data_IF_938133385361
#
_entry.id   IF_938133385361
#
_cell.length_a   1.000
_cell.length_b   1.000
_cell.length_c   1.000
_cell.angle_alpha   90.00
_cell.angle_beta   90.00
_cell.angle_gamma   90.00
#
_symmetry.space_group_name_H-M   'P 1'
#
loop_
_entity.id
_entity.type
_entity.pdbx_description
1 polymer ?
#
# COMPACT_ATOMS: atom_id res chain seq x y z
N UNK A 1 -32.09 54.24 -8.30
CA UNK A 1 -31.34 55.54 -8.62
C UNK A 1 -30.61 55.72 -9.31
N UNK A 2 -30.39 55.44 -10.67
CA UNK A 2 -29.49 54.64 -11.71
C UNK A 2 -28.09 55.87 -11.74
N UNK A 3 -27.15 55.83 -11.70
CA UNK A 3 -25.43 56.28 -11.74
C UNK A 3 -25.37 56.12 -13.59
N UNK A 4 -25.46 57.16 -14.78
CA UNK A 4 -25.20 56.99 -15.99
C UNK A 4 -23.99 58.05 -16.18
N UNK A 5 -22.99 57.04 -16.34
CA UNK A 5 -21.74 57.54 -17.07
C UNK A 5 -21.52 57.77 -19.03
N UNK A 6 -21.77 59.03 -18.69
CA UNK A 6 -21.34 59.45 -20.41
C UNK A 6 -19.72 59.22 -21.03
N UNK A 7 -20.39 58.64 -22.10
CA UNK A 7 -18.89 58.69 -22.99
C UNK A 7 -18.35 60.13 -23.56
N UNK A 8 -17.51 60.22 -23.57
CA UNK A 8 -16.88 61.53 -24.41
C UNK A 8 -16.72 61.07 -25.84
N UNK A 9 -17.48 61.49 -26.87
CA UNK A 9 -17.26 61.84 -28.20
C UNK A 9 -16.12 62.37 -28.25
N UNK A 10 -15.49 61.96 -29.32
CA UNK A 10 -14.04 62.39 -30.47
C UNK A 10 -13.91 61.92 -31.75
N UNK A 11 -15.05 62.51 -32.82
CA UNK A 11 -14.64 62.86 -33.96
C UNK A 11 -13.88 62.65 -34.77
N UNK A 12 -14.11 61.67 -35.80
CA UNK A 12 -13.08 61.66 -37.05
C UNK A 12 -13.99 61.53 -38.19
N UNK A 13 -13.90 62.58 -39.02
CA UNK A 13 -14.58 62.73 -39.92
C UNK A 13 -14.05 63.01 -40.99
N UNK A 14 -13.62 62.53 -42.08
CA UNK A 14 -13.46 62.71 -43.35
C UNK A 14 -12.67 63.49 -44.06
N UNK A 15 -11.90 62.72 -44.94
CA UNK A 15 -11.06 63.22 -46.05
C UNK A 15 -11.75 62.80 -47.23
N UNK A 16 -12.28 63.67 -48.40
CA UNK A 16 -13.13 63.03 -49.76
C UNK A 16 -11.79 63.50 -50.54
N UNK A 17 -11.89 62.45 -51.54
CA UNK A 17 -10.82 63.08 -52.60
C UNK A 17 -10.66 61.87 -53.56
N UNK A 18 -11.70 61.60 -54.98
CA UNK A 18 -11.36 60.80 -55.96
C UNK A 18 -12.64 59.94 -56.59
N UNK A 19 -13.16 60.45 -57.23
CA UNK A 19 -14.21 59.85 -58.19
C UNK A 19 -14.02 58.95 -59.41
N UNK A 20 -13.89 58.17 -59.53
CA UNK A 20 -14.36 57.72 -60.95
C UNK A 20 -14.43 56.28 -61.01
N UNK A 21 -15.47 56.29 -62.18
CA UNK A 21 -16.06 54.76 -62.26
C UNK A 21 -15.55 53.88 -62.73
N UNK A 22 -15.53 52.51 -62.66
CA UNK A 22 -15.26 51.69 -63.09
C UNK A 22 -16.29 50.03 -62.67
N UNK A 23 -17.04 50.03 -63.03
CA UNK A 23 -17.87 48.59 -63.22
C UNK A 23 -17.07 47.90 -63.79
N UNK A 24 -16.50 47.13 -62.66
CA UNK A 24 -15.91 45.66 -62.90
C UNK A 24 -16.14 44.66 -61.97
N UNK A 25 -17.18 43.83 -62.33
CA UNK A 25 -17.53 42.75 -61.98
C UNK A 25 -17.11 42.21 -60.49
N UNK A 26 -17.81 42.45 -59.68
CA UNK A 26 -17.93 41.32 -58.41
C UNK A 26 -17.96 39.51 -58.67
N UNK A 27 -16.72 39.23 -59.14
CA UNK A 27 -16.67 37.58 -59.11
C UNK A 27 -16.92 36.84 -57.82
N UNK A 28 -17.98 35.96 -57.85
CA UNK A 28 -17.98 35.86 -56.47
C UNK A 28 -17.05 34.81 -55.82
N UNK A 29 -16.67 34.80 -55.29
CA UNK A 29 -15.33 34.56 -54.40
C UNK A 29 -16.08 34.20 -53.13
N UNK A 30 -17.19 33.20 -53.35
CA UNK A 30 -17.22 32.09 -52.28
C UNK A 30 -16.01 32.04 -50.82
N UNK A 31 -16.14 33.01 -49.76
CA UNK A 31 -15.01 32.43 -48.78
C UNK A 31 -15.07 31.22 -48.90
N UNK A 32 -14.01 30.43 -49.10
CA UNK A 32 -13.91 28.59 -49.02
C UNK A 32 -13.41 29.23 -47.37
N UNK A 33 -14.66 28.54 -46.39
CA UNK A 33 -13.96 28.31 -45.30
C UNK A 33 -13.55 27.05 -45.47
N UNK A 34 -11.66 27.36 -45.06
CA UNK A 34 -11.08 25.83 -45.01
C UNK A 34 -11.54 25.39 -43.53
N UNK A 35 -12.17 24.56 -43.04
CA UNK A 35 -12.43 23.84 -42.45
C UNK A 35 -11.34 23.13 -41.74
N UNK A 36 -10.16 23.56 -40.88
CA UNK A 36 -9.05 22.32 -40.75
C UNK A 36 -9.80 21.58 -39.69
N UNK A 37 -10.01 20.42 -40.03
CA UNK A 37 -10.51 19.40 -38.99
C UNK A 37 -9.17 19.44 -37.85
N UNK A 38 -9.35 19.70 -36.73
CA UNK A 38 -8.32 19.55 -35.51
C UNK A 38 -8.87 18.52 -35.22
N UNK A 39 -7.47 17.39 -35.11
CA UNK A 39 -7.36 16.57 -34.43
C UNK A 39 -7.62 16.11 -32.64
N UNK A 40 -8.89 15.39 -32.31
CA UNK A 40 -9.17 15.31 -31.08
C UNK A 40 -8.18 14.57 -30.44
N UNK A 41 -8.09 15.41 -28.90
CA UNK A 41 -7.72 14.50 -28.26
C UNK A 41 -8.02 13.71 -27.51
N UNK A 42 -7.41 12.64 -26.77
CA UNK A 42 -7.65 11.42 -25.57
C UNK A 42 -8.39 12.22 -23.96
N UNK A 43 -9.09 12.16 -23.56
CA UNK A 43 -9.07 13.00 -22.32
C UNK A 43 -9.67 11.58 -21.24
N UNK A 44 -8.08 11.88 -20.69
CA UNK A 44 -8.32 10.44 -19.61
C UNK A 44 -8.33 11.16 -18.01
N UNK A 45 -8.42 10.47 -17.14
CA UNK A 45 -8.41 10.72 -15.67
C UNK A 45 -7.69 9.37 -14.92
N UNK A 46 -6.98 10.22 -13.54
CA UNK A 46 -6.43 9.61 -13.03
C UNK A 46 -7.84 8.83 -11.64
N UNK A 47 -7.71 7.71 -11.32
CA UNK A 47 -8.75 7.07 -10.55
C UNK A 47 -7.75 6.14 -9.91
N UNK A 48 -8.58 5.41 -8.73
CA UNK A 48 -8.48 4.34 -7.59
C UNK A 48 -9.09 2.95 -7.99
N UNK A 49 -8.82 2.24 -7.98
CA UNK A 49 -9.07 1.02 -8.31
C UNK A 49 -10.09 0.81 -6.73
N UNK A 50 -11.54 0.55 -6.15
CA UNK A 50 -11.69 0.04 -5.39
C UNK A 50 -12.25 -1.44 -4.99
N UNK A 51 -12.36 -1.89 -6.10
CA UNK A 51 -12.36 -3.48 -6.18
C UNK A 51 -11.46 -4.00 -7.54
N UNK A 52 -11.07 -5.14 -7.76
CA UNK A 52 -10.60 -6.03 -8.71
C UNK A 52 -11.49 -5.73 -9.85
N UNK A 53 -10.82 -5.52 -10.87
CA UNK A 53 -11.43 -5.45 -11.84
C UNK A 53 -10.54 -6.25 -12.92
N UNK A 54 -11.42 -6.94 -13.44
CA UNK A 54 -10.41 -8.01 -15.24
C UNK A 54 -10.13 -6.69 -15.77
N UNK A 55 -9.25 -7.19 -16.39
CA UNK A 55 -8.73 -6.08 -17.67
C UNK A 55 -8.09 -4.80 -17.28
N UNK A 56 -8.41 -4.45 -15.56
CA UNK A 56 -7.53 -3.22 -15.25
C UNK A 56 -6.26 -3.56 -14.23
N UNK A 57 -6.99 -4.35 -13.23
CA UNK A 57 -6.28 -4.52 -12.04
C UNK A 57 -6.87 -4.73 -11.29
N UNK A 58 -6.01 -4.99 -9.63
CA UNK A 58 -6.23 -5.01 -8.55
C UNK A 58 -7.03 -4.00 -7.79
N UNK A 59 -7.54 -4.01 -6.63
CA UNK A 59 -7.86 -3.03 -5.83
C UNK A 59 -6.76 -2.51 -5.26
N UNK A 60 -6.89 -1.14 -5.30
CA UNK A 60 -5.99 0.13 -4.38
C UNK A 60 -4.93 -0.01 -5.40
N UNK A 61 -4.93 0.25 -6.94
CA UNK A 61 -3.87 0.47 -7.96
C UNK A 61 -4.51 1.54 -8.47
N UNK A 62 -3.46 2.54 -8.69
CA UNK A 62 -3.55 3.58 -9.05
C UNK A 62 -3.44 3.76 -10.70
N UNK A 63 -4.52 4.15 -11.30
CA UNK A 63 -4.23 4.27 -12.86
C UNK A 63 -5.07 5.30 -13.51
N UNK A 64 -4.32 5.69 -14.87
CA UNK A 64 -4.95 6.49 -15.79
C UNK A 64 -5.70 5.77 -17.32
N UNK A 65 -7.40 6.41 -16.85
CA UNK A 65 -8.04 5.56 -17.79
C UNK A 65 -9.18 6.63 -18.43
N UNK A 66 -9.42 6.13 -19.78
CA UNK A 66 -10.40 6.87 -20.47
C UNK A 66 -11.57 7.59 -19.65
N UNK A 67 -11.25 8.68 -19.83
CA UNK A 67 -12.96 10.17 -18.91
C UNK A 67 -13.95 9.08 -18.97
N UNK A 68 -14.65 8.68 -20.21
CA UNK A 68 -15.75 8.05 -20.58
C UNK A 68 -16.05 6.89 -19.66
N UNK A 69 -14.41 6.34 -19.80
CA UNK A 69 -14.78 4.40 -19.24
C UNK A 69 -14.90 5.30 -17.41
N UNK A 70 -14.44 5.66 -17.13
CA UNK A 70 -14.06 5.97 -15.63
C UNK A 70 -15.48 7.01 -14.78
N UNK A 71 -16.06 7.48 -16.02
CA UNK A 71 -17.32 8.81 -15.57
C UNK A 71 -19.00 7.13 -15.93
N UNK A 72 -18.67 6.33 -17.08
CA UNK A 72 -19.94 5.49 -17.38
C UNK A 72 -20.05 4.15 -16.43
N UNK A 73 -19.00 3.83 -16.43
CA UNK A 73 -18.83 2.31 -15.74
C UNK A 73 -17.90 1.85 -14.62
N UNK A 74 -17.07 3.08 -13.92
CA UNK A 74 -16.04 2.76 -12.92
C UNK A 74 -16.79 3.44 -11.42
N UNK A 75 -17.34 4.49 -11.95
CA UNK A 75 -18.03 5.36 -10.86
C UNK A 75 -19.46 5.04 -10.70
N UNK A 76 -20.21 4.74 -11.38
CA UNK A 76 -21.78 4.19 -11.05
C UNK A 76 -21.96 3.07 -10.60
N UNK A 77 -20.90 2.00 -10.68
CA UNK A 77 -20.91 0.96 -10.45
C UNK A 77 -20.12 0.48 -8.59
N UNK A 78 -19.56 1.87 -8.42
CA UNK A 78 -18.60 2.07 -7.01
C UNK A 78 -17.22 1.27 -7.30
N UNK A 79 -16.69 0.88 -8.51
CA UNK A 79 -15.52 0.43 -8.60
C UNK A 79 -14.17 0.93 -8.80
N UNK A 80 -14.24 2.46 -8.75
CA UNK A 80 -13.32 2.69 -8.69
C UNK A 80 -13.54 4.69 -8.09
N UNK A 81 -13.04 5.35 -7.22
CA UNK A 81 -12.74 6.59 -6.86
C UNK A 81 -11.81 7.67 -7.43
N UNK A 82 -12.42 9.05 -7.73
CA UNK A 82 -11.39 9.61 -8.82
C UNK A 82 -10.11 10.25 -7.80
N UNK A 83 -8.84 10.56 -8.02
CA UNK A 83 -7.70 10.47 -7.21
C UNK A 83 -7.90 12.08 -6.90
N UNK A 84 -8.03 12.46 -5.87
CA UNK A 84 -7.64 14.20 -5.67
C UNK A 84 -6.28 13.83 -4.82
N UNK A 85 -5.63 15.33 -4.99
CA UNK A 85 -4.75 15.64 -4.52
C UNK A 85 -4.58 15.38 -2.83
N UNK A 86 -5.68 15.45 -2.10
CA UNK A 86 -6.05 15.37 -0.76
C UNK A 86 -6.19 13.65 -0.20
N UNK A 87 -6.87 12.74 -1.16
CA UNK A 87 -6.41 11.46 -1.33
C UNK A 87 -5.61 10.75 -1.06
N UNK A 88 -4.59 11.46 -2.05
CA UNK A 88 -3.40 10.84 -2.57
C UNK A 88 -2.82 11.40 -0.97
N UNK A 89 -2.74 12.29 -0.32
CA UNK A 89 -1.69 12.85 0.87
C UNK A 89 -2.16 11.38 1.95
N UNK A 90 -3.92 11.45 2.00
CA UNK A 90 -4.20 10.58 2.96
C UNK A 90 -3.78 8.96 2.65
N UNK A 91 -3.58 8.43 1.81
CA UNK A 91 -3.37 7.03 1.30
C UNK A 91 -1.90 7.14 1.71
N UNK A 92 -1.10 8.31 1.14
CA UNK A 92 0.63 8.31 2.16
C UNK A 92 0.82 7.96 3.14
N UNK A 93 -0.15 8.53 4.02
CA UNK A 93 0.28 8.88 5.41
C UNK A 93 -0.40 7.80 6.01
N UNK A 94 -1.46 7.04 5.52
CA UNK A 94 -1.86 5.63 6.08
C UNK A 94 -0.49 4.39 5.81
N UNK A 95 -0.45 4.64 4.83
CA UNK A 95 0.81 3.88 4.22
C UNK A 95 2.10 3.65 4.84
N UNK A 96 2.59 4.82 5.38
CA UNK A 96 3.34 5.27 6.54
C UNK A 96 3.59 4.97 7.69
N UNK A 97 2.20 4.87 8.23
CA UNK A 97 1.62 4.43 9.57
C UNK A 97 1.73 2.88 9.56
N UNK A 98 1.09 1.78 8.63
CA UNK A 98 1.15 0.55 8.45
C UNK A 98 2.71 0.24 8.12
N UNK A 99 3.37 0.80 7.57
CA UNK A 99 4.80 0.73 7.44
C UNK A 99 6.04 0.81 8.96
N UNK A 100 5.55 1.79 9.04
CA UNK A 100 6.26 2.22 10.70
C UNK A 100 5.76 1.06 11.77
N UNK A 101 4.35 0.86 11.34
CA UNK A 101 3.77 -0.25 12.80
C UNK A 101 4.48 -1.70 11.96
N UNK A 102 4.65 -2.18 11.20
CA UNK A 102 5.58 -3.05 10.53
C UNK A 102 6.53 -3.32 11.05
N UNK A 103 7.42 -2.01 10.49
CA UNK A 103 8.56 -1.98 11.40
C UNK A 103 8.99 -2.23 12.49
N UNK A 104 8.33 -1.46 13.88
CA UNK A 104 8.17 -1.77 14.90
C UNK A 104 7.70 -3.26 15.65
N UNK A 105 7.02 -3.93 15.20
CA UNK A 105 6.77 -5.15 15.07
C UNK A 105 7.95 -5.89 14.85
N UNK A 106 8.34 -6.11 14.42
CA UNK A 106 9.64 -6.65 13.55
C UNK A 106 10.25 -6.32 14.49
N UNK A 107 10.89 -4.86 14.59
CA UNK A 107 12.15 -5.05 15.40
C UNK A 107 11.93 -5.10 17.24
N UNK A 108 10.65 -5.25 17.40
CA UNK A 108 10.18 -5.63 19.05
C UNK A 108 10.67 -7.44 18.38
N UNK A 109 10.23 -7.98 17.56
CA UNK A 109 10.56 -9.25 17.32
C UNK A 109 11.67 -9.63 17.68
N UNK A 110 12.61 -8.71 16.52
CA UNK A 110 13.83 -8.94 16.65
C UNK A 110 14.76 -8.74 18.44
N UNK A 111 14.59 -7.69 18.70
CA UNK A 111 14.97 -7.91 20.21
C UNK A 111 14.48 -9.02 20.87
N UNK A 112 13.10 -9.18 21.37
CA UNK A 112 12.74 -10.48 21.82
C UNK A 112 13.79 -11.69 21.06
N UNK A 113 13.97 -11.95 19.91
CA UNK A 113 15.14 -13.18 19.46
C UNK A 113 16.06 -12.94 20.27
N UNK A 114 17.10 -12.01 20.05
CA UNK A 114 18.12 -11.49 20.80
C UNK A 114 18.16 -11.90 22.50
N UNK A 115 17.05 -11.83 23.13
CA UNK A 115 16.90 -11.88 24.49
C UNK A 115 17.04 -13.62 24.49
N UNK A 116 16.12 -13.94 23.48
CA UNK A 116 16.06 -15.81 23.56
C UNK A 116 17.46 -16.16 23.22
N UNK A 117 18.04 -15.51 22.33
CA UNK A 117 19.53 -16.18 22.04
C UNK A 117 20.38 -16.36 23.37
N UNK A 118 20.27 -15.09 23.89
CA UNK A 118 21.12 -14.48 24.85
C UNK A 118 21.19 -15.48 26.26
N UNK A 119 19.76 -15.66 26.74
CA UNK A 119 19.63 -16.57 27.49
C UNK A 119 20.15 -18.48 27.38
N UNK A 120 19.97 -18.56 26.51
CA UNK A 120 21.13 -19.32 25.74
C UNK A 120 20.74 -21.00 26.37
N UNK A 121 20.45 -20.91 27.27
CA UNK A 121 20.50 -22.60 27.83
C UNK A 121 18.78 -22.93 28.71
N UNK A 122 17.82 -23.54 28.51
CA UNK A 122 16.65 -23.73 29.13
C UNK A 122 16.73 -25.04 29.53
N UNK A 123 16.81 -25.33 30.70
CA UNK A 123 17.22 -26.90 31.44
C UNK A 123 15.75 -27.28 31.57
N UNK A 124 15.13 -28.34 30.95
CA UNK A 124 14.41 -29.33 31.27
C UNK A 124 14.39 -29.93 32.08
N UNK A 125 13.38 -30.26 32.99
CA UNK A 125 13.79 -31.37 34.02
C UNK A 125 12.60 -32.68 33.36
N UNK A 126 12.93 -34.08 33.55
CA UNK A 126 12.03 -35.00 32.80
C UNK A 126 12.59 -36.28 33.95
N UNK A 127 11.62 -37.13 34.25
CA UNK A 127 11.88 -38.73 34.93
C UNK A 127 13.17 -39.41 33.60
N UNK A 128 14.45 -39.53 34.29
CA UNK A 128 14.76 -40.63 33.47
C UNK A 128 14.55 -42.33 33.71
N UNK A 129 14.76 -42.83 32.17
CA UNK A 129 14.84 -44.32 32.06
C UNK A 129 15.83 -45.02 31.92
N UNK A 130 15.61 -45.99 31.33
CA UNK A 130 16.27 -46.74 31.01
C UNK A 130 17.87 -46.19 30.24
N UNK A 131 18.68 -46.30 31.01
CA UNK A 131 20.31 -45.85 29.81
C UNK A 131 20.15 -43.98 29.59
N UNK A 132 19.93 -43.72 28.96
CA UNK A 132 19.68 -41.62 28.09
C UNK A 132 18.56 -41.78 27.70
N UNK A 133 17.69 -42.27 27.73
CA UNK A 133 16.09 -42.62 26.90
C UNK A 133 15.37 -41.69 28.38
N UNK A 134 14.45 -40.49 28.34
CA UNK A 134 13.74 -40.15 28.91
C UNK A 134 11.99 -40.48 29.66
N UNK A 135 11.49 -40.62 30.46
CA UNK A 135 9.78 -41.08 30.21
C UNK A 135 9.13 -39.90 29.52
N UNK A 136 8.38 -40.05 29.03
CA UNK A 136 7.61 -39.37 27.84
C UNK A 136 8.14 -38.60 26.43
N UNK A 137 7.90 -37.69 25.81
CA UNK A 137 8.84 -37.02 25.29
C UNK A 137 8.50 -35.46 25.53
N UNK A 138 9.09 -34.38 25.51
CA UNK A 138 9.40 -32.74 25.55
C UNK A 138 8.58 -32.29 24.67
N UNK A 139 7.30 -31.51 25.21
CA UNK A 139 6.68 -30.84 24.37
C UNK A 139 6.82 -29.47 24.30
N UNK A 140 6.17 -28.69 23.58
CA UNK A 140 6.01 -27.27 23.48
C UNK A 140 5.76 -26.77 24.71
N UNK A 141 4.77 -27.54 25.63
CA UNK A 141 4.19 -26.85 26.53
C UNK A 141 5.27 -26.92 27.23
N UNK A 142 5.94 -27.91 27.48
CA UNK A 142 7.24 -27.83 28.87
C UNK A 142 8.11 -26.86 28.27
N UNK A 143 8.37 -26.30 27.13
CA UNK A 143 9.48 -25.00 26.52
C UNK A 143 8.53 -23.55 27.24
N UNK A 144 7.26 -23.45 26.67
CA UNK A 144 6.62 -22.48 27.29
C UNK A 144 6.58 -22.41 28.96
N UNK A 145 5.89 -23.14 29.76
CA UNK A 145 6.31 -22.93 31.07
C UNK A 145 7.38 -22.94 31.49
N UNK A 146 8.72 -23.35 31.14
CA UNK A 146 9.96 -22.76 31.81
C UNK A 146 10.36 -21.45 31.20
N UNK A 147 10.01 -21.18 30.08
CA UNK A 147 10.48 -19.66 29.40
C UNK A 147 9.39 -18.60 30.32
N UNK A 148 8.17 -18.66 30.78
CA UNK A 148 7.82 -18.22 31.72
C UNK A 148 8.00 -18.03 32.37
N UNK A 149 8.57 -19.31 33.21
CA UNK A 149 9.56 -19.57 34.67
C UNK A 149 10.93 -18.82 34.95
N UNK A 150 11.47 -18.48 33.67
CA UNK A 150 12.72 -17.91 34.07
C UNK A 150 13.01 -16.33 33.46
N UNK A 151 12.08 -16.18 32.00
CA UNK A 151 12.08 -15.10 31.58
C UNK A 151 10.76 -14.05 31.94
N UNK A 152 9.99 -14.65 32.47
CA UNK A 152 8.54 -13.91 32.79
C UNK A 152 7.24 -13.34 31.87
N UNK A 153 7.73 -14.41 30.62
CA UNK A 153 7.23 -13.86 29.20
C UNK A 153 6.51 -15.26 28.95
N UNK A 154 4.88 -14.49 28.76
CA UNK A 154 4.47 -15.75 27.94
C UNK A 154 3.95 -16.07 26.46
N UNK A 155 4.69 -16.81 26.02
CA UNK A 155 4.87 -17.54 24.67
C UNK A 155 3.92 -18.21 24.18
N UNK A 156 3.31 -17.96 23.15
CA UNK A 156 2.04 -18.89 22.46
C UNK A 156 2.79 -20.22 22.03
N UNK A 157 2.33 -21.68 22.05
CA UNK A 157 2.73 -23.15 21.57
C UNK A 157 2.94 -23.18 20.54
N UNK A 158 1.86 -22.57 19.71
CA UNK A 158 1.82 -22.65 18.37
C UNK A 158 3.08 -21.57 17.52
N UNK A 159 3.89 -20.67 18.44
CA UNK A 159 4.95 -20.47 17.25
C UNK A 159 6.47 -21.34 17.48
N UNK A 160 6.59 -22.35 18.65
CA UNK A 160 7.36 -22.82 18.92
C UNK A 160 7.46 -24.06 18.23
N UNK A 161 8.72 -24.16 17.29
CA UNK A 161 8.77 -25.24 16.77
C UNK A 161 10.10 -26.53 17.39
N UNK A 162 9.18 -28.06 17.74
CA UNK A 162 10.46 -28.63 18.51
C UNK A 162 10.21 -29.84 17.78
N UNK A 163 11.85 -30.64 17.48
CA UNK A 163 11.82 -32.08 17.13
C UNK A 163 11.33 -32.76 18.59
N UNK A 164 10.71 -34.40 17.85
CA UNK A 164 10.22 -34.94 19.33
C UNK A 164 11.90 -35.30 19.86
N UNK A 165 11.96 -35.15 21.24
CA UNK A 165 13.00 -35.37 22.39
C UNK A 165 12.82 -36.03 23.02
N UNK A 166 13.40 -37.78 23.02
CA UNK A 166 13.44 -38.65 23.81
C UNK A 166 13.98 -39.03 24.65
N UNK A 167 15.78 -38.62 24.61
CA UNK A 167 16.35 -38.54 25.47
C UNK A 167 17.00 -37.11 25.95
N UNK A 168 17.92 -37.67 26.83
CA UNK A 168 18.88 -36.74 27.59
C UNK A 168 19.73 -35.82 26.45
N UNK A 169 19.99 -35.12 26.92
CA UNK A 169 21.09 -34.48 25.86
C UNK A 169 20.45 -32.56 25.32
N UNK A 170 21.56 -32.14 24.42
CA UNK A 170 21.33 -30.45 23.89
C UNK A 170 20.48 -30.59 22.59
N UNK A 171 19.18 -30.11 22.63
CA UNK A 171 18.82 -29.70 21.19
C UNK A 171 18.24 -28.46 20.75
N UNK A 172 17.92 -27.91 20.15
CA UNK A 172 18.37 -26.42 19.24
C UNK A 172 15.96 -26.77 19.29
N UNK A 173 15.88 -25.61 19.59
CA UNK A 173 14.15 -25.30 19.29
C UNK A 173 14.05 -24.15 18.66
N UNK A 174 13.33 -24.07 17.76
CA UNK A 174 13.12 -22.81 16.84
C UNK A 174 11.93 -22.26 17.32
N UNK A 175 11.90 -20.60 17.74
CA UNK A 175 11.14 -19.93 18.08
C UNK A 175 10.12 -18.66 16.70
N UNK A 176 8.68 -18.95 15.91
CA UNK A 176 8.54 -18.23 14.75
C UNK A 176 7.12 -17.35 15.50
N UNK A 177 9.07 -16.12 16.18
CA UNK A 177 8.42 -15.17 16.79
C UNK A 177 7.72 -13.78 15.56
N UNK A 178 7.98 -14.08 14.47
CA UNK A 178 7.19 -13.44 13.22
C UNK A 178 7.58 -13.89 11.77
N UNK A 179 6.80 -13.95 10.87
CA UNK A 179 6.98 -14.26 9.88
C UNK A 179 8.55 -14.27 9.46
N UNK A 180 9.09 -13.09 9.54
CA UNK A 180 10.57 -12.92 8.69
C UNK A 180 11.69 -12.92 10.19
N UNK A 181 11.26 -13.55 11.53
CA UNK A 181 12.10 -13.60 12.54
C UNK A 181 11.67 -15.00 13.23
N UNK A 182 12.46 -15.58 13.22
CA UNK A 182 12.84 -17.11 13.72
C UNK A 182 14.01 -16.80 15.26
N UNK A 183 14.06 -17.25 16.26
CA UNK A 183 14.69 -16.95 17.54
C UNK A 183 15.31 -18.66 17.44
N UNK A 184 16.59 -18.90 17.68
CA UNK A 184 17.37 -20.52 17.82
C UNK A 184 17.41 -20.61 19.36
N UNK A 185 16.83 -21.42 19.92
CA UNK A 185 16.90 -21.79 21.68
C UNK A 185 17.14 -23.11 22.20
N UNK A 186 18.52 -22.81 22.73
CA UNK A 186 19.18 -24.49 23.10
C UNK A 186 18.42 -25.17 24.52
N UNK A 187 17.95 -25.77 24.25
CA UNK A 187 17.29 -26.95 25.33
C UNK A 187 18.36 -27.75 25.97
N UNK A 188 18.63 -27.94 26.86
CA UNK A 188 19.13 -29.30 28.14
C UNK A 188 18.03 -30.10 28.88
N UNK A 189 18.27 -31.26 28.02
CA UNK A 189 17.16 -32.17 29.34
C UNK A 189 18.19 -32.70 29.56
N UNK A 190 17.99 -32.71 31.37
CA UNK A 190 18.05 -33.67 32.48
C UNK A 190 17.10 -34.45 33.29
N UNK A 191 17.66 -35.79 32.99
CA UNK A 191 16.95 -36.76 33.94
C UNK A 191 16.85 -35.97 35.38
N UNK A 192 15.93 -36.54 36.26
CA UNK A 192 16.05 -36.52 37.51
C UNK A 192 16.14 -37.84 38.28
#
# INVERSE_FOLDING_TARGET
>A
MTATLSWSSSSWLQSLGGNMNETTKFSDRGTVMVVVAQKKAKKTRKIILKEDVTELGKKGQLLDVKAGFARNYLLPLGKAQIVTPILLKEMRVQEERIEAEKKRVKEEAQQLARIFETVGAFKVKRKGGKGKLIFGTVTAQDLVDIIKAQLQRDVDKRIVSLPEIRETGEYIAELKLHPEVSARVKVNVFAN
#
